data_IF_260896709843
#
_entry.id   IF_260896709843
#
_cell.length_a   1.000
_cell.length_b   1.000
_cell.length_c   1.000
_cell.angle_alpha   90.00
_cell.angle_beta   90.00
_cell.angle_gamma   90.00
#
_symmetry.space_group_name_H-M   'P 1'
#
loop_
_entity.id
_entity.type
_entity.pdbx_description
1 polymer ?
#
# COMPACT_ATOMS: atom_id res chain seq x y z
N UNK A 1 36.23 41.57 5.58
CA UNK A 1 35.20 41.26 6.37
C UNK A 1 34.52 41.10 5.45
N UNK A 2 33.73 39.58 5.62
CA UNK A 2 32.62 38.76 4.70
C UNK A 2 32.04 38.28 5.64
N UNK A 3 30.95 38.24 5.10
CA UNK A 3 29.22 37.84 5.76
C UNK A 3 29.75 36.22 5.89
N UNK A 4 28.56 35.93 7.15
CA UNK A 4 28.47 34.36 6.90
C UNK A 4 27.29 33.99 6.09
N UNK A 5 28.14 33.17 4.94
CA UNK A 5 27.23 32.70 4.34
C UNK A 5 26.42 31.46 5.46
N UNK A 6 24.87 31.76 5.46
CA UNK A 6 23.98 31.30 6.20
C UNK A 6 23.88 29.65 5.12
N UNK A 7 23.64 28.49 6.11
CA UNK A 7 23.66 26.88 5.53
C UNK A 7 21.93 27.24 4.86
N UNK A 8 21.93 27.09 3.88
CA UNK A 8 20.41 26.58 3.10
C UNK A 8 19.98 25.43 4.18
N UNK A 9 18.56 25.21 5.04
CA UNK A 9 17.85 23.72 5.37
C UNK A 9 16.97 23.50 4.23
N UNK A 10 17.71 22.95 3.37
CA UNK A 10 16.77 22.53 2.41
C UNK A 10 17.01 20.82 1.74
N UNK A 11 17.56 20.24 2.86
CA UNK A 11 18.06 19.01 2.26
C UNK A 11 17.81 17.80 3.49
N UNK A 12 16.94 18.03 3.92
CA UNK A 12 16.95 16.48 4.88
C UNK A 12 15.23 16.10 5.44
N UNK A 13 14.21 15.91 4.03
CA UNK A 13 13.21 14.94 4.18
C UNK A 13 12.68 14.27 2.43
N UNK A 14 13.91 14.15 2.16
CA UNK A 14 13.73 12.46 0.81
C UNK A 14 14.18 11.38 1.04
N UNK A 15 14.66 10.94 1.96
CA UNK A 15 15.18 9.66 2.46
C UNK A 15 13.94 9.04 2.99
N UNK A 16 12.99 9.50 4.00
CA UNK A 16 12.29 8.83 4.56
C UNK A 16 10.91 8.62 3.96
N UNK A 17 10.89 9.49 2.93
CA UNK A 17 9.47 9.14 1.86
C UNK A 17 10.00 7.65 0.72
N UNK A 18 11.79 7.62 0.86
CA UNK A 18 11.04 6.34 -0.37
C UNK A 18 10.95 5.31 0.01
N UNK A 19 11.79 4.85 1.91
CA UNK A 19 11.95 3.57 2.24
C UNK A 19 10.09 3.12 2.68
N UNK A 20 9.37 4.08 2.83
CA UNK A 20 8.31 3.35 3.31
C UNK A 20 7.48 2.37 2.14
N UNK A 21 7.82 2.93 0.93
CA UNK A 21 6.91 2.53 -0.48
C UNK A 21 7.64 0.98 -0.57
N UNK A 22 8.58 0.24 0.13
CA UNK A 22 8.74 -0.77 0.14
C UNK A 22 8.81 -2.34 1.08
N UNK A 23 8.46 -1.65 2.30
CA UNK A 23 8.19 -2.03 3.54
C UNK A 23 6.42 -2.48 3.86
N UNK A 24 5.73 -2.21 2.79
CA UNK A 24 4.61 -2.72 2.95
C UNK A 24 3.72 -1.53 4.25
N UNK A 25 4.50 -0.50 4.47
CA UNK A 25 3.46 0.30 5.43
C UNK A 25 2.65 0.96 4.63
N UNK A 26 1.67 1.52 5.19
CA UNK A 26 0.59 2.38 4.45
C UNK A 26 1.71 3.94 4.53
N UNK A 27 1.24 5.03 3.24
CA UNK A 27 1.92 6.05 3.10
C UNK A 27 1.62 6.74 4.09
N UNK A 28 2.91 7.85 4.86
CA UNK A 28 2.74 8.66 6.07
C UNK A 28 1.72 9.63 5.46
N UNK A 29 0.67 9.90 6.44
CA UNK A 29 -0.40 10.57 6.06
C UNK A 29 -0.09 11.86 6.12
N UNK A 30 0.05 13.12 5.52
CA UNK A 30 0.06 14.42 5.98
C UNK A 30 -1.28 14.43 7.06
N UNK A 31 -1.12 15.80 7.82
CA UNK A 31 -2.19 16.24 8.54
C UNK A 31 -3.16 16.53 8.12
N UNK A 32 -3.71 17.14 7.09
CA UNK A 32 -4.86 17.17 6.33
C UNK A 32 -5.29 16.60 5.80
N UNK A 33 -4.34 15.40 5.41
CA UNK A 33 -5.37 13.82 4.97
C UNK A 33 -5.90 13.27 6.11
N UNK A 34 -4.83 13.27 7.47
CA UNK A 34 -6.09 12.53 8.35
C UNK A 34 -6.88 13.14 8.90
N UNK A 35 -7.00 14.45 8.96
CA UNK A 35 -8.20 15.42 9.29
C UNK A 35 -9.26 15.24 8.63
N UNK A 36 -9.05 15.13 7.02
CA UNK A 36 -10.09 14.48 6.10
C UNK A 36 -10.82 13.57 6.51
N UNK A 37 -9.94 11.99 6.68
CA UNK A 37 -10.52 11.00 7.03
C UNK A 37 -10.74 10.62 8.26
N UNK A 38 -10.59 11.62 9.09
CA UNK A 38 -11.65 11.55 10.47
C UNK A 38 -12.83 12.12 10.30
N UNK A 39 -12.72 13.22 9.66
CA UNK A 39 -14.54 13.97 9.53
C UNK A 39 -15.43 12.90 8.01
N UNK A 40 -14.63 12.45 7.54
CA UNK A 40 -15.47 11.54 6.43
C UNK A 40 -15.73 10.30 7.61
N UNK A 41 -15.16 9.94 8.12
CA UNK A 41 -15.70 8.52 9.15
C UNK A 41 -16.81 9.26 10.00
N UNK A 42 -16.74 10.33 10.85
CA UNK A 42 -17.68 11.06 12.10
C UNK A 42 -18.66 10.95 11.33
N UNK A 43 -18.74 11.95 9.71
CA UNK A 43 -19.77 11.94 8.99
C UNK A 43 -20.77 10.43 9.23
N UNK A 44 -19.70 9.61 7.99
CA UNK A 44 -20.33 8.08 7.57
C UNK A 44 -21.06 7.14 8.90
N UNK A 45 -20.24 7.36 10.25
CA UNK A 45 -20.55 6.94 10.75
C UNK A 45 -22.04 7.58 11.90
N UNK A 46 -22.41 8.53 11.63
CA UNK A 46 -23.16 9.61 12.99
C UNK A 46 -24.45 10.14 11.07
N UNK A 47 -24.29 9.13 10.27
CA UNK A 47 -25.40 9.24 9.32
C UNK A 47 -26.58 7.66 9.97
N UNK A 48 -27.99 8.35 9.67
CA UNK A 48 -28.98 8.10 10.20
C UNK A 48 -29.19 6.74 9.88
N UNK A 49 -29.86 5.60 9.29
CA UNK A 49 -30.15 4.30 8.96
C UNK A 49 -28.96 3.55 8.10
N UNK A 50 -27.75 3.99 8.90
CA UNK A 50 -26.33 3.32 8.38
C UNK A 50 -26.44 1.46 8.33
N UNK A 51 -27.37 0.89 8.57
CA UNK A 51 -27.51 -1.04 7.99
C UNK A 51 -27.92 -0.78 6.89
N UNK A 52 -28.70 0.22 6.33
CA UNK A 52 -29.47 0.29 5.11
C UNK A 52 -28.81 0.56 4.31
N UNK A 53 -27.91 2.31 4.53
CA UNK A 53 -27.04 2.76 3.60
C UNK A 53 -25.75 1.51 3.15
N UNK A 54 -25.44 0.92 4.17
CA UNK A 54 -24.52 0.07 4.17
C UNK A 54 -25.00 -1.16 2.98
N UNK A 55 -26.26 -1.47 3.02
CA UNK A 55 -26.13 -2.73 2.61
C UNK A 55 -26.48 -2.28 1.09
N UNK A 56 -27.25 -1.04 0.85
CA UNK A 56 -27.54 -0.40 -0.58
C UNK A 56 -26.26 -0.55 -1.25
N UNK A 57 -24.76 -0.15 -0.31
CA UNK A 57 -23.50 0.32 -1.09
C UNK A 57 -23.36 -0.73 -2.01
N UNK A 58 -22.21 -0.75 -3.21
CA UNK A 58 -22.39 -1.46 -3.76
C UNK A 58 -20.40 -0.46 -4.08
N UNK A 59 -19.63 -0.98 -3.53
CA UNK A 59 -18.08 -0.65 -3.70
C UNK A 59 -17.27 -1.42 -4.99
N UNK A 60 -16.51 -1.06 -5.59
CA UNK A 60 -15.73 -1.00 -6.84
C UNK A 60 -14.44 -1.05 -6.82
N UNK A 61 -13.37 -1.70 -7.39
CA UNK A 61 -11.91 -1.46 -6.69
C UNK A 61 -11.20 -2.57 -8.07
N UNK A 62 -9.80 -1.60 -8.54
CA UNK A 62 -9.41 -2.17 -9.70
C UNK A 62 -7.41 -2.49 -9.23
N UNK A 63 -7.56 -4.31 -8.78
CA UNK A 63 -6.78 -5.02 -8.49
C UNK A 63 -5.97 -5.30 -9.98
N UNK A 64 -4.63 -5.28 -9.40
CA UNK A 64 -3.73 -5.99 -10.66
C UNK A 64 -3.38 -7.67 -10.11
N UNK A 65 -3.89 -8.62 -11.34
CA UNK A 65 -3.78 -10.17 -11.31
C UNK A 65 -2.55 -10.53 -11.93
N UNK A 66 -1.47 -11.10 -10.92
CA UNK A 66 -0.11 -11.28 -11.39
C UNK A 66 -0.48 -13.00 -12.26
N UNK A 67 -0.19 -13.08 -13.48
CA UNK A 67 0.26 -14.79 -13.52
C UNK A 67 1.61 -15.22 -13.26
N UNK A 68 1.72 -15.32 -12.05
CA UNK A 68 2.98 -15.90 -11.63
C UNK A 68 2.90 -17.53 -11.79
N UNK A 69 3.61 -17.45 -12.67
CA UNK A 69 4.11 -19.39 -13.08
C UNK A 69 4.63 -20.26 -11.97
N UNK A 70 5.71 -19.11 -10.96
CA UNK A 70 6.76 -19.19 -10.16
C UNK A 70 6.32 -19.57 -8.68
N UNK A 71 5.65 -20.84 -8.62
CA UNK A 71 4.98 -21.82 -7.51
C UNK A 71 6.27 -21.43 -6.52
N UNK A 72 6.02 -20.38 -5.70
CA UNK A 72 6.69 -20.27 -3.75
C UNK A 72 6.09 -21.72 -3.17
N UNK A 73 6.99 -22.72 -3.50
CA UNK A 73 6.79 -24.04 -2.64
C UNK A 73 7.90 -24.12 -1.64
N UNK A 74 7.13 -24.44 -0.40
CA UNK A 74 7.88 -24.52 0.83
C UNK A 74 8.45 -25.47 0.69
N UNK A 75 9.80 -25.80 0.57
CA UNK A 75 10.79 -27.28 1.30
C UNK A 75 11.12 -27.31 2.44
N UNK A 76 10.87 -28.14 3.16
CA UNK A 76 11.67 -28.68 4.04
C UNK A 76 13.24 -29.32 4.21
N UNK A 77 14.29 -28.48 4.69
CA UNK A 77 15.95 -28.67 3.98
C UNK A 77 16.41 -29.41 5.26
N UNK A 78 17.33 -30.07 5.48
CA UNK A 78 18.15 -30.53 6.62
C UNK A 78 18.63 -29.32 6.83
N UNK A 79 19.18 -29.39 8.25
CA UNK A 79 20.15 -28.32 9.23
C UNK A 79 21.60 -28.39 8.52
N UNK A 80 22.16 -27.81 7.56
CA UNK A 80 23.66 -27.29 6.60
C UNK A 80 22.84 -27.90 5.36
N UNK A 81 22.16 -28.02 5.01
CA UNK A 81 22.04 -27.97 3.02
C UNK A 81 21.66 -26.62 2.61
N UNK A 82 21.55 -26.29 1.42
CA UNK A 82 21.59 -24.76 0.65
C UNK A 82 19.98 -25.00 0.33
N UNK A 83 19.66 -24.02 0.38
CA UNK A 83 18.41 -24.33 -0.18
C UNK A 83 18.21 -23.89 -1.76
N UNK A 84 17.51 -24.80 -2.21
CA UNK A 84 17.62 -24.97 -3.87
C UNK A 84 17.23 -23.44 -4.48
N UNK A 85 17.72 -22.54 -5.12
CA UNK A 85 17.83 -21.62 -5.99
C UNK A 85 16.53 -21.33 -6.48
N UNK A 86 15.56 -20.18 -6.23
CA UNK A 86 14.35 -20.33 -6.95
C UNK A 86 14.61 -18.79 -7.57
N UNK A 87 14.21 -18.75 -9.06
CA UNK A 87 14.41 -17.26 -9.94
C UNK A 87 13.97 -16.59 -8.89
N UNK A 88 13.88 -15.07 -9.16
CA UNK A 88 13.55 -14.01 -8.93
C UNK A 88 11.99 -13.70 -9.60
N UNK A 89 11.12 -13.33 -9.23
CA UNK A 89 10.04 -13.14 -10.02
C UNK A 89 10.45 -12.39 -10.67
N UNK A 90 10.21 -11.84 -12.60
CA UNK A 90 10.40 -11.15 -13.13
C UNK A 90 9.90 -9.96 -12.65
N UNK A 91 10.21 -8.95 -12.99
CA UNK A 91 9.16 -7.50 -11.99
C UNK A 91 8.52 -7.26 -13.70
N UNK A 92 8.30 -7.81 -14.93
CA UNK A 92 7.55 -7.62 -15.63
C UNK A 92 7.02 -9.14 -16.21
N UNK A 93 6.25 -9.68 -15.44
CA UNK A 93 5.58 -10.55 -15.49
C UNK A 93 4.10 -10.44 -16.30
N UNK A 94 3.42 -11.24 -16.59
CA UNK A 94 2.21 -11.03 -17.11
C UNK A 94 1.08 -10.80 -16.27
N UNK A 95 0.52 -9.19 -16.62
CA UNK A 95 -0.35 -8.83 -15.52
C UNK A 95 -1.72 -8.27 -16.73
N UNK A 96 -2.96 -8.61 -15.85
CA UNK A 96 -4.02 -8.08 -16.03
C UNK A 96 -5.06 -7.59 -15.24
N UNK A 97 -5.33 -6.15 -14.86
CA UNK A 97 -6.47 -5.04 -14.30
C UNK A 97 -7.38 -6.15 -14.06
N UNK A 98 -7.80 -6.86 -12.96
CA UNK A 98 -9.26 -6.99 -12.44
C UNK A 98 -9.93 -5.95 -12.12
N UNK A 99 -11.33 -5.40 -12.29
CA UNK A 99 -12.20 -4.59 -12.21
C UNK A 99 -12.70 -5.19 -11.68
N UNK A 100 -13.17 -5.04 -9.75
CA UNK A 100 -14.13 -6.21 -9.43
C UNK A 100 -15.40 -5.30 -8.89
N UNK A 101 -16.51 -5.31 -8.71
CA UNK A 101 -17.59 -4.91 -7.68
C UNK A 101 -18.27 -5.68 -7.12
N UNK A 102 -18.46 -5.19 -5.49
CA UNK A 102 -19.01 -6.24 -4.46
C UNK A 102 -20.55 -5.60 -3.48
N UNK A 103 -21.25 -5.93 -4.20
CA UNK A 103 -22.72 -5.42 -3.29
C UNK A 103 -22.63 -6.41 -1.77
N UNK A 104 -22.54 -4.94 -0.94
CA UNK A 104 -22.85 -5.60 0.17
C UNK A 104 -24.45 -5.99 0.41
N UNK A 105 -24.18 -7.75 1.43
CA UNK A 105 -25.25 -8.29 1.53
C UNK A 105 -26.34 -8.05 2.86
#
# INVERSE_FOLDING_TARGET
MTPPTEPSTATTMSSATEDCLRDGYPHAFPPFQMHTRVTICQSLLLTPYRKEFLADLVNGDESWVLYNSITHRAVWIARGEESPVKSKPDLHEKKCTATIFEKNA
#
